data_IF_552101189611
#
_entry.id   IF_552101189611
#
_cell.length_a   1.000
_cell.length_b   1.000
_cell.length_c   1.000
_cell.angle_alpha   90.00
_cell.angle_beta   90.00
_cell.angle_gamma   90.00
#
_symmetry.space_group_name_H-M   'P 1'
#
loop_
_entity.id
_entity.type
_entity.pdbx_description
1 polymer ?
#
# COMPACT_ATOMS: atom_id res chain seq x y z
N UNK A 1 13.29 23.88 -2.91
CA UNK A 1 13.30 23.97 -1.36
C UNK A 1 14.35 24.84 -1.36
N UNK A 2 14.42 25.71 0.38
CA UNK A 2 15.88 26.41 0.19
C UNK A 2 16.90 25.33 0.97
N UNK A 3 18.07 25.71 0.94
CA UNK A 3 19.07 25.40 2.24
C UNK A 3 19.01 25.35 3.33
N UNK A 4 18.07 26.69 3.66
CA UNK A 4 17.46 26.76 5.17
C UNK A 4 16.76 25.69 5.56
N UNK A 5 15.78 24.97 5.16
CA UNK A 5 14.56 24.26 4.94
C UNK A 5 14.91 22.78 5.35
N UNK A 6 16.05 22.45 4.54
CA UNK A 6 16.86 21.42 4.63
C UNK A 6 17.93 21.08 5.83
N UNK A 7 18.04 21.67 6.46
CA UNK A 7 18.86 21.68 7.81
C UNK A 7 17.64 21.61 8.61
N UNK A 8 16.60 21.59 8.47
CA UNK A 8 15.50 20.85 9.31
C UNK A 8 15.29 19.09 9.25
N UNK A 9 16.16 18.36 9.41
CA UNK A 9 15.97 16.98 9.67
C UNK A 9 15.06 16.08 10.01
N UNK A 10 14.37 16.62 10.22
CA UNK A 10 12.45 16.29 10.81
C UNK A 10 12.08 16.39 10.05
N UNK A 11 12.04 17.62 9.30
CA UNK A 11 10.97 18.15 8.00
C UNK A 11 11.36 16.99 6.96
N UNK A 12 12.80 16.96 6.43
CA UNK A 12 13.17 15.94 5.55
C UNK A 12 12.89 14.98 5.85
N UNK A 13 13.27 14.14 6.48
CA UNK A 13 13.02 12.74 7.10
C UNK A 13 11.53 12.20 6.63
N UNK A 14 10.82 13.31 7.07
CA UNK A 14 9.38 12.95 6.97
C UNK A 14 8.61 13.08 5.43
N UNK A 15 9.22 13.97 4.58
CA UNK A 15 8.59 13.73 3.34
C UNK A 15 9.40 13.35 2.46
N UNK A 16 10.93 12.53 2.99
CA UNK A 16 11.29 11.12 2.17
C UNK A 16 10.71 9.86 2.49
N UNK A 17 10.44 9.77 3.69
CA UNK A 17 9.37 8.87 4.32
C UNK A 17 7.55 8.63 3.56
N UNK A 18 7.15 9.81 3.02
CA UNK A 18 5.71 10.13 2.43
C UNK A 18 6.46 9.89 0.90
N UNK A 19 7.21 9.52 0.18
CA UNK A 19 7.62 9.45 -0.70
C UNK A 19 7.64 10.43 -1.96
N UNK A 20 7.93 11.65 -0.89
CA UNK A 20 7.80 12.72 -1.76
C UNK A 20 9.39 12.73 -2.27
N UNK A 21 9.86 13.32 -3.50
CA UNK A 21 10.95 13.51 -3.78
C UNK A 21 11.00 15.23 -3.98
N UNK A 22 12.40 15.82 -3.45
CA UNK A 22 12.67 16.40 -2.97
C UNK A 22 13.85 17.35 -3.87
N UNK A 23 13.88 18.87 -4.76
CA UNK A 23 14.51 19.32 -5.31
C UNK A 23 15.22 20.32 -4.10
N UNK A 24 16.82 20.38 -4.22
CA UNK A 24 17.27 21.27 -3.46
C UNK A 24 18.08 22.20 -4.11
N UNK A 25 17.46 22.97 -4.15
CA UNK A 25 17.82 24.44 -4.18
C UNK A 25 18.84 25.48 -3.57
N UNK A 26 19.43 26.02 -4.42
CA UNK A 26 20.48 27.15 -3.58
C UNK A 26 19.84 28.41 -4.87
N UNK A 27 19.67 29.41 -3.68
CA UNK A 27 18.90 30.55 -4.52
C UNK A 27 18.07 30.24 -5.01
N UNK A 28 18.55 30.07 -6.29
CA UNK A 28 17.49 30.12 -8.06
C UNK A 28 18.11 29.17 -8.41
N UNK A 29 19.31 28.50 -8.22
CA UNK A 29 19.74 27.22 -8.72
C UNK A 29 19.12 25.88 -8.39
N UNK A 30 18.78 24.94 -8.89
CA UNK A 30 18.90 23.94 -8.94
C UNK A 30 19.86 22.97 -8.96
N UNK A 31 20.43 22.50 -7.63
CA UNK A 31 21.56 21.61 -7.67
C UNK A 31 21.40 20.34 -7.28
N UNK A 32 20.58 19.53 -7.14
CA UNK A 32 19.83 18.65 -7.11
C UNK A 32 18.41 17.83 -6.67
N UNK A 33 18.58 16.67 -6.86
CA UNK A 33 16.94 16.08 -5.90
C UNK A 33 17.51 15.00 -5.02
N UNK A 34 16.59 14.73 -4.23
CA UNK A 34 16.58 13.53 -3.67
C UNK A 34 15.76 12.79 -3.81
N UNK A 35 16.19 11.67 -4.24
CA UNK A 35 14.68 11.11 -4.81
C UNK A 35 14.51 9.67 -3.39
N UNK A 36 13.13 9.45 -2.30
CA UNK A 36 13.31 8.80 -1.92
C UNK A 36 13.73 7.09 -2.19
N UNK A 37 14.26 6.66 -1.75
CA UNK A 37 13.90 5.06 -2.26
C UNK A 37 12.86 4.23 -2.02
N UNK A 38 12.40 3.79 -3.23
CA UNK A 38 11.21 2.98 -3.53
C UNK A 38 11.57 2.06 -2.63
N UNK A 39 10.54 1.83 -1.72
CA UNK A 39 10.47 0.59 -0.88
C UNK A 39 9.34 -0.24 -2.29
N UNK A 40 10.11 -0.88 -2.52
CA UNK A 40 9.56 -2.03 -3.37
C UNK A 40 8.66 -2.57 -2.07
N UNK A 41 7.32 -2.68 -2.31
CA UNK A 41 6.16 -3.44 -1.79
C UNK A 41 6.83 -4.78 -1.41
N UNK A 42 6.98 -4.66 -0.43
CA UNK A 42 7.56 -6.16 0.41
C UNK A 42 6.16 -7.30 -0.61
N UNK A 43 6.55 -8.28 -1.61
CA UNK A 43 5.79 -9.31 -2.04
C UNK A 43 4.81 -9.81 -1.09
N UNK A 44 3.65 -9.45 -0.69
CA UNK A 44 2.93 -9.59 0.15
C UNK A 44 2.63 -11.29 -0.11
N UNK A 45 3.07 -12.35 0.56
CA UNK A 45 2.92 -13.58 0.83
C UNK A 45 1.20 -13.57 0.48
N UNK A 46 0.77 -13.70 -0.19
CA UNK A 46 -0.44 -13.95 -0.61
C UNK A 46 -1.17 -15.59 -0.52
N UNK A 47 -1.64 -16.03 0.51
CA UNK A 47 -1.78 -17.63 1.11
C UNK A 47 -2.38 -17.67 0.02
N UNK A 48 -2.37 -19.51 -0.04
CA UNK A 48 -2.62 -20.38 -0.78
C UNK A 48 -4.19 -20.09 -0.95
N UNK A 49 -4.90 -19.62 -1.46
CA UNK A 49 -6.27 -19.39 -1.72
C UNK A 49 -7.10 -20.26 -1.76
N UNK A 50 -6.90 -21.63 -2.50
CA UNK A 50 -7.08 -22.83 -3.06
C UNK A 50 -7.52 -23.58 -1.63
N UNK A 51 -6.35 -23.80 -0.60
CA UNK A 51 -5.79 -24.60 0.06
C UNK A 51 -6.80 -24.09 1.37
N UNK A 52 -7.06 -22.77 1.71
CA UNK A 52 -7.19 -21.75 2.67
C UNK A 52 -9.15 -22.10 2.05
N UNK A 53 -9.75 -22.22 0.55
CA UNK A 53 -10.89 -22.13 0.12
C UNK A 53 -11.29 -23.68 0.93
N UNK A 54 -10.48 -25.02 0.25
CA UNK A 54 -10.88 -26.29 0.50
C UNK A 54 -11.02 -26.27 2.00
N UNK A 55 -9.88 -26.01 2.80
CA UNK A 55 -10.20 -26.04 4.74
C UNK A 55 -11.23 -25.45 5.43
N UNK A 56 -11.87 -24.55 4.79
CA UNK A 56 -12.75 -23.68 5.10
C UNK A 56 -14.25 -23.93 4.86
N UNK A 57 -14.20 -24.70 3.11
CA UNK A 57 -15.14 -24.52 3.07
C UNK A 57 -15.42 -26.21 2.12
N UNK A 58 -14.41 -27.12 2.00
CA UNK A 58 -14.24 -28.18 1.75
C UNK A 58 -14.30 -27.81 0.10
N UNK A 59 -14.89 -28.94 -0.88
CA UNK A 59 -15.44 -28.98 -2.13
C UNK A 59 -16.80 -28.12 -2.42
N UNK A 60 -17.15 -27.79 -1.41
CA UNK A 60 -18.23 -27.34 -1.83
C UNK A 60 -18.34 -25.90 -2.76
N UNK A 61 -19.23 -25.65 -3.78
CA UNK A 61 -18.90 -24.30 -4.55
C UNK A 61 -20.19 -23.50 -4.46
N UNK A 62 -19.52 -22.29 -3.67
CA UNK A 62 -20.67 -21.04 -3.56
C UNK A 62 -20.48 -20.51 -4.84
N UNK A 63 -21.84 -20.65 -5.42
CA UNK A 63 -22.46 -19.70 -6.44
C UNK A 63 -23.54 -18.21 -4.94
N UNK A 64 -22.32 -17.61 -4.98
CA UNK A 64 -22.16 -16.33 -4.38
C UNK A 64 -24.02 -15.71 -4.17
N UNK A 65 -24.05 -15.89 -5.60
CA UNK A 65 -26.31 -15.28 -5.80
C UNK A 65 -27.02 -16.59 -5.16
N UNK A 66 -27.29 -17.71 -5.79
CA UNK A 66 -28.20 -18.77 -5.01
C UNK A 66 -27.31 -18.68 -3.47
N UNK A 67 -26.54 -19.00 -3.14
CA UNK A 67 -26.38 -19.26 -1.66
C UNK A 67 -26.58 -18.11 -0.62
N UNK A 68 -26.53 -16.99 -1.04
CA UNK A 68 -27.20 -15.36 -0.61
C UNK A 68 -28.71 -15.27 -0.60
N UNK A 69 -29.07 -15.84 -1.09
CA UNK A 69 -31.03 -16.09 -1.59
C UNK A 69 -31.43 -16.99 -0.77
N UNK A 70 -30.73 -18.75 -0.63
CA UNK A 70 -31.11 -19.51 0.33
C UNK A 70 -30.79 -19.10 1.85
N UNK A 71 -29.81 -18.04 2.43
CA UNK A 71 -29.92 -17.69 3.46
C UNK A 71 -30.93 -16.70 4.08
N UNK A 72 -31.21 -15.75 3.15
CA UNK A 72 -32.43 -15.18 3.24
C UNK A 72 -33.90 -15.77 3.53
N UNK A 73 -34.23 -16.64 1.99
CA UNK A 73 -35.27 -17.66 2.38
C UNK A 73 -35.40 -18.56 3.37
N UNK A 74 -34.26 -18.74 3.91
CA UNK A 74 -34.55 -19.75 5.33
C UNK A 74 -34.81 -19.16 6.66
N UNK A 75 -35.13 -18.09 6.54
CA UNK A 75 -35.96 -17.06 7.74
C UNK A 75 -37.23 -16.69 7.75
N UNK A 76 -38.40 -17.69 7.14
CA UNK A 76 -39.66 -17.40 7.13
C UNK A 76 -40.02 -18.90 7.51
#
# INVERSE_FOLDING_TARGET
MNMRELRDTRKLKAWLRAGKSIELRDRDLVIGRIVPEEKVPSEKDWPDFEARHRELFGDRVFNAVENFLEDRHGRY
#
